data_IF_860280935373
#
_entry.id   IF_860280935373
#
_cell.length_a   1.000
_cell.length_b   1.000
_cell.length_c   1.000
_cell.angle_alpha   90.00
_cell.angle_beta   90.00
_cell.angle_gamma   90.00
#
_symmetry.space_group_name_H-M   'P 1'
#
loop_
_entity.id
_entity.type
_entity.pdbx_description
1 polymer ?
#
# COMPACT_ATOMS: atom_id res chain seq x y z
N UNK A 1 -13.71 6.22 4.87
CA UNK A 1 -13.46 7.71 4.46
C UNK A 1 -14.41 8.20 4.05
N UNK A 2 -14.11 9.60 4.35
CA UNK A 2 -15.73 10.97 4.42
C UNK A 2 -15.28 11.70 2.64
N UNK A 3 -16.46 11.44 2.12
CA UNK A 3 -16.62 12.61 1.38
C UNK A 3 -17.33 13.82 1.62
N UNK A 4 -16.96 14.62 1.02
CA UNK A 4 -17.72 16.11 1.09
C UNK A 4 -18.02 16.66 0.13
N UNK A 5 -19.40 17.29 0.10
CA UNK A 5 -19.83 17.91 -1.57
C UNK A 5 -20.76 18.96 -1.43
N UNK A 6 -21.12 19.68 -2.35
CA UNK A 6 -22.40 20.63 -2.55
C UNK A 6 -23.37 20.39 -3.51
N UNK A 7 -24.25 20.85 -3.33
CA UNK A 7 -25.99 20.57 -3.77
C UNK A 7 -26.50 21.95 -3.42
N UNK A 8 -27.71 22.03 -4.23
CA UNK A 8 -28.68 22.71 -3.71
C UNK A 8 -29.46 22.63 -2.12
N UNK A 9 -29.40 23.27 -1.71
CA UNK A 9 -29.49 23.81 0.06
C UNK A 9 -31.27 22.50 0.19
N UNK A 10 -31.16 22.01 1.29
CA UNK A 10 -32.35 20.73 1.49
C UNK A 10 -32.97 19.86 0.59
N UNK A 11 -31.84 19.30 -0.51
CA UNK A 11 -32.61 18.23 -0.94
C UNK A 11 -31.58 17.20 -1.03
N UNK A 12 -32.65 16.19 -1.40
CA UNK A 12 -31.96 14.72 -1.21
C UNK A 12 -30.86 14.36 -2.33
N UNK A 13 -29.92 13.67 -1.92
CA UNK A 13 -28.66 13.05 -2.33
C UNK A 13 -28.51 11.17 -2.40
N UNK A 14 -29.16 11.01 -3.54
CA UNK A 14 -28.62 9.50 -3.75
C UNK A 14 -27.55 9.41 -3.43
N UNK A 15 -26.77 8.36 -2.74
CA UNK A 15 -25.45 8.06 -3.14
C UNK A 15 -25.35 6.40 -3.04
N UNK A 16 -24.98 6.61 -4.57
CA UNK A 16 -24.79 5.07 -4.84
C UNK A 16 -22.78 4.13 -4.86
N UNK A 17 -23.13 3.34 -3.46
CA UNK A 17 -21.79 3.46 -3.00
C UNK A 17 -21.76 1.86 -2.96
N UNK A 18 -20.59 1.44 -3.73
CA UNK A 18 -20.70 -0.42 -4.04
C UNK A 18 -21.99 -0.78 -4.09
N UNK A 19 -22.15 -1.74 -3.50
CA UNK A 19 -23.63 -2.30 -3.67
C UNK A 19 -24.83 -1.87 -3.10
N UNK A 20 -24.51 -0.74 -2.50
CA UNK A 20 -25.29 -0.02 -1.62
C UNK A 20 -26.00 0.77 -1.90
N UNK A 21 -27.25 1.31 -1.88
CA UNK A 21 -27.73 2.52 -1.99
C UNK A 21 -28.66 3.10 -0.64
N UNK A 22 -28.01 4.27 -0.79
CA UNK A 22 -28.40 5.32 -0.23
C UNK A 22 -28.97 6.85 -0.31
N UNK A 23 -30.12 7.20 0.92
CA UNK A 23 -30.46 8.59 0.32
C UNK A 23 -30.10 9.76 1.72
N UNK A 24 -29.36 10.61 1.31
CA UNK A 24 -28.90 11.67 2.44
C UNK A 24 -29.72 12.94 1.92
N UNK A 25 -29.22 13.98 2.90
CA UNK A 25 -29.97 15.54 2.65
C UNK A 25 -28.91 16.17 2.95
N UNK A 26 -28.43 17.30 2.26
CA UNK A 26 -27.48 18.10 2.19
C UNK A 26 -28.40 19.47 3.08
N UNK A 27 -27.33 19.93 3.97
CA UNK A 27 -27.80 21.64 4.89
C UNK A 27 -28.58 22.41 4.14
N UNK A 28 -28.25 23.64 4.80
CA UNK A 28 -29.06 24.56 4.40
C UNK A 28 -28.54 25.44 3.46
N UNK A 29 -26.98 24.97 3.93
CA UNK A 29 -26.08 26.29 3.10
C UNK A 29 -25.60 25.13 1.71
N UNK A 30 -26.01 24.27 1.60
CA UNK A 30 -26.26 22.74 0.38
C UNK A 30 -25.03 22.29 0.31
N UNK A 31 -24.11 21.84 1.20
CA UNK A 31 -23.35 20.90 1.64
C UNK A 31 -23.10 19.72 2.37
N UNK A 32 -23.14 18.52 1.86
CA UNK A 32 -23.22 17.53 2.38
C UNK A 32 -21.93 16.69 3.14
N UNK A 33 -22.00 15.76 3.94
CA UNK A 33 -20.75 14.39 4.31
C UNK A 33 -21.03 13.38 4.17
N UNK A 34 -20.52 12.33 3.58
CA UNK A 34 -21.27 11.01 3.25
C UNK A 34 -19.72 10.00 3.72
N UNK A 35 -19.95 8.91 4.86
CA UNK A 35 -18.79 7.92 5.86
C UNK A 35 -18.85 7.30 4.38
N UNK A 36 -18.03 6.55 3.51
CA UNK A 36 -18.15 5.97 2.97
C UNK A 36 -16.67 4.72 3.26
N UNK A 37 -17.79 3.58 3.82
CA UNK A 37 -17.07 2.30 4.00
C UNK A 37 -16.46 1.87 2.87
N UNK A 38 -14.75 1.79 3.26
CA UNK A 38 -14.20 1.08 1.92
C UNK A 38 -13.81 -0.51 2.32
N UNK A 39 -14.28 -1.35 1.40
CA UNK A 39 -13.98 -2.64 1.29
C UNK A 39 -12.48 -3.03 0.98
N UNK A 40 -11.87 -4.24 1.11
CA UNK A 40 -10.93 -4.44 0.38
C UNK A 40 -10.71 -4.89 -1.05
N UNK A 41 -9.65 -4.65 -1.85
CA UNK A 41 -9.76 -4.35 -3.31
C UNK A 41 -10.35 -2.52 -3.92
N UNK A 42 -11.28 -2.88 -4.99
CA UNK A 42 -12.09 -1.84 -5.52
C UNK A 42 -13.43 -1.49 -4.79
N UNK A 43 -13.61 -0.30 -4.92
CA UNK A 43 -14.67 0.11 -4.57
C UNK A 43 -15.26 1.73 -5.38
N UNK A 44 -16.37 1.34 -5.45
CA UNK A 44 -17.06 2.53 -6.69
C UNK A 44 -18.11 3.82 -6.10
N UNK A 45 -18.04 4.41 -5.89
CA UNK A 45 -18.87 5.57 -5.53
C UNK A 45 -19.24 6.87 -6.69
N UNK A 46 -20.62 7.14 -6.49
CA UNK A 46 -21.43 8.15 -6.98
C UNK A 46 -22.54 8.41 -6.99
N UNK A 47 -23.36 9.85 -7.31
CA UNK A 47 -24.21 10.93 -6.60
C UNK A 47 -25.09 11.19 -7.78
N UNK A 48 -26.40 11.42 -7.16
CA UNK A 48 -27.69 11.58 -7.95
C UNK A 48 -28.02 12.87 -6.77
N UNK A 49 -28.66 13.98 -7.42
CA UNK A 49 -29.19 14.72 -6.87
C UNK A 49 -30.69 14.33 -6.59
N UNK A 50 -31.87 14.80 -5.72
CA UNK A 50 -32.80 15.05 -5.86
C UNK A 50 -33.77 16.24 -5.24
N UNK A 51 -34.44 17.02 -6.42
CA UNK A 51 -35.25 17.64 -5.66
C UNK A 51 -36.54 17.66 -4.74
N UNK A 52 -37.49 17.88 -4.50
CA UNK A 52 -38.32 18.40 -3.39
C UNK A 52 -39.50 17.79 -4.18
N UNK A 53 -39.50 18.21 -5.68
CA UNK A 53 -40.98 17.40 -6.56
C UNK A 53 -40.12 15.88 -7.11
N UNK A 54 -39.02 15.87 -6.91
CA UNK A 54 -38.90 13.93 -7.01
C UNK A 54 -37.94 14.07 -8.43
N UNK A 55 -37.58 15.17 -8.98
CA UNK A 55 -36.48 15.29 -10.31
C UNK A 55 -34.98 14.69 -9.86
N UNK A 56 -34.59 13.84 -10.66
CA UNK A 56 -33.47 13.25 -10.65
C UNK A 56 -32.18 13.91 -11.43
N UNK A 57 -31.19 14.65 -10.91
CA UNK A 57 -30.18 14.98 -11.64
C UNK A 57 -29.97 13.62 -12.56
N UNK A 58 -28.55 13.64 -13.82
CA UNK A 58 -27.92 12.45 -14.16
C UNK A 58 -26.93 12.55 -13.10
N UNK A 59 -26.66 10.83 -13.42
CA UNK A 59 -25.42 10.69 -12.30
C UNK A 59 -23.94 11.10 -12.63
N UNK A 60 -23.41 11.50 -11.04
CA UNK A 60 -22.12 11.80 -11.50
C UNK A 60 -20.96 11.14 -11.85
N UNK A 61 -20.24 10.97 -11.95
CA UNK A 61 -19.28 10.28 -12.74
C UNK A 61 -18.73 9.58 -11.39
N UNK A 62 -18.53 8.24 -11.78
CA UNK A 62 -18.24 7.05 -10.71
C UNK A 62 -16.47 7.26 -10.74
N UNK A 63 -16.39 7.82 -9.03
CA UNK A 63 -15.50 7.64 -8.72
C UNK A 63 -14.76 6.13 -8.01
N UNK A 64 -13.44 5.72 -8.51
CA UNK A 64 -13.36 4.14 -8.13
C UNK A 64 -12.10 4.54 -7.49
N UNK A 65 -11.92 4.05 -6.05
CA UNK A 65 -10.83 3.94 -5.50
C UNK A 65 -10.31 2.67 -4.55
N UNK A 66 -9.28 2.31 -5.10
CA UNK A 66 -8.15 1.12 -4.77
C UNK A 66 -7.99 0.89 -3.37
N UNK A 67 -8.76 0.29 -2.38
CA UNK A 67 -8.63 0.32 -0.83
C UNK A 67 -7.60 -1.22 -0.32
N UNK A 68 -6.11 -0.89 -0.45
CA UNK A 68 -5.06 -2.23 -0.09
C UNK A 68 -4.76 -1.62 1.54
N UNK A 69 -4.77 -2.78 2.70
CA UNK A 69 -4.46 -2.68 3.73
C UNK A 69 -2.93 -3.36 3.88
N UNK A 70 -2.95 -4.28 3.17
CA UNK A 70 -1.99 -5.69 3.19
C UNK A 70 -0.52 -5.53 3.09
N UNK A 71 0.27 -5.50 3.84
CA UNK A 71 1.80 -4.95 3.96
C UNK A 71 2.56 -5.99 3.08
N UNK A 72 3.78 -5.46 1.57
CA UNK A 72 4.10 -6.87 1.07
C UNK A 72 4.88 -8.00 2.44
N UNK A 73 5.19 -9.24 1.56
CA UNK A 73 5.80 -9.76 2.46
C UNK A 73 7.20 -9.94 2.20
N UNK A 74 8.10 -10.20 3.20
CA UNK A 74 9.65 -10.54 2.74
C UNK A 74 10.08 -11.58 3.33
N UNK A 75 10.67 -12.70 2.16
CA UNK A 75 11.61 -13.53 2.99
C UNK A 75 12.79 -14.06 2.26
N UNK A 76 13.74 -14.01 3.35
CA UNK A 76 15.32 -13.77 3.00
C UNK A 76 15.61 -15.35 2.83
N UNK A 77 16.06 -15.79 1.75
CA UNK A 77 16.45 -17.15 1.65
C UNK A 77 18.07 -17.45 1.97
N UNK A 78 19.25 -16.59 1.62
CA UNK A 78 20.25 -16.44 2.33
C UNK A 78 20.98 -15.35 2.14
N UNK A 79 22.02 -15.29 3.30
CA UNK A 79 22.33 -15.42 3.75
C UNK A 79 21.28 -15.90 5.89
N UNK A 80 21.43 -16.93 6.41
CA UNK A 80 20.70 -16.86 7.38
C UNK A 80 20.80 -16.14 8.76
N UNK A 81 19.95 -15.53 8.99
CA UNK A 81 20.66 -14.69 10.14
C UNK A 81 21.26 -14.97 11.39
N UNK A 82 21.75 -14.53 11.86
CA UNK A 82 22.99 -14.45 12.59
C UNK A 82 24.07 -15.45 11.77
N UNK A 83 24.53 -15.42 10.50
CA UNK A 83 25.30 -16.40 10.00
C UNK A 83 26.56 -16.06 9.71
N UNK A 84 27.71 -16.51 10.47
CA UNK A 84 29.23 -16.22 10.41
C UNK A 84 29.99 -16.90 8.83
N UNK A 85 30.89 -15.78 8.42
CA UNK A 85 31.79 -15.68 7.23
C UNK A 85 33.17 -15.62 7.72
N UNK A 86 34.12 -16.12 6.99
CA UNK A 86 35.34 -16.36 7.51
C UNK A 86 36.68 -15.89 6.34
N UNK A 87 37.36 -15.33 6.85
CA UNK A 87 38.84 -15.17 5.99
C UNK A 87 38.44 -14.20 4.53
N UNK A 88 39.16 -13.53 3.69
CA UNK A 88 38.99 -12.43 3.19
C UNK A 88 38.01 -13.38 1.67
N UNK A 89 38.10 -14.21 1.49
CA UNK A 89 37.39 -15.07 0.59
C UNK A 89 35.60 -15.05 0.51
N UNK A 90 35.33 -15.10 1.73
CA UNK A 90 34.04 -14.77 2.37
C UNK A 90 33.49 -13.32 2.42
N UNK A 91 34.19 -12.41 2.48
CA UNK A 91 34.13 -11.13 2.53
C UNK A 91 33.00 -10.46 1.58
N UNK A 92 32.94 -11.03 0.54
CA UNK A 92 31.67 -10.64 -0.55
C UNK A 92 30.65 -11.68 -0.51
N UNK A 93 28.99 -11.26 -0.35
CA UNK A 93 28.18 -12.31 -0.59
C UNK A 93 27.00 -11.39 -1.05
N UNK A 94 25.96 -12.78 -1.04
CA UNK A 94 25.16 -12.54 -1.80
C UNK A 94 23.65 -12.31 -0.75
N UNK A 95 22.84 -11.17 -0.50
CA UNK A 95 21.64 -11.60 0.03
C UNK A 95 20.63 -11.93 -1.05
N UNK A 96 19.31 -13.13 -1.38
CA UNK A 96 19.09 -13.61 -1.72
C UNK A 96 17.93 -14.11 -1.06
N UNK A 97 16.34 -13.50 -1.67
CA UNK A 97 15.35 -13.64 -1.04
C UNK A 97 14.18 -13.69 -2.40
N UNK A 98 12.86 -13.46 -1.58
CA UNK A 98 11.81 -12.99 -2.33
C UNK A 98 10.56 -11.62 -1.58
N UNK A 99 10.14 -11.32 -2.32
CA UNK A 99 9.12 -10.34 -1.63
C UNK A 99 7.74 -10.45 -3.13
N UNK A 100 6.54 -10.53 -1.81
CA UNK A 100 5.43 -10.56 -2.25
C UNK A 100 4.74 -9.10 -2.46
N UNK A 101 3.68 -8.79 -3.25
CA UNK A 101 2.98 -7.59 -3.45
C UNK A 101 3.71 -6.63 -2.93
N UNK A 102 5.05 -6.14 -3.79
CA UNK A 102 6.10 -5.04 -3.24
C UNK A 102 6.09 -4.42 -4.72
N UNK A 103 5.63 -3.30 -4.60
CA UNK A 103 5.80 -2.14 -5.75
C UNK A 103 7.91 -2.10 -5.57
N UNK A 104 8.19 -1.68 -4.37
CA UNK A 104 9.37 -1.31 -4.32
C UNK A 104 10.32 -1.93 -3.23
N UNK A 105 11.33 -2.42 -3.47
CA UNK A 105 12.81 -2.75 -2.15
C UNK A 105 13.60 -2.19 -1.62
N UNK A 106 14.10 -2.00 -0.55
CA UNK A 106 15.49 -1.46 0.04
C UNK A 106 15.98 -2.48 0.37
N UNK A 107 17.56 -1.77 0.36
CA UNK A 107 18.45 -2.75 1.64
C UNK A 107 19.38 -1.47 1.76
N UNK A 108 19.27 -0.96 2.97
CA UNK A 108 19.96 0.22 3.78
C UNK A 108 20.02 1.12 2.78
N UNK A 109 18.77 1.78 2.65
CA UNK A 109 17.64 2.99 1.67
C UNK A 109 18.81 2.88 0.26
N UNK A 110 19.27 1.54 -0.35
CA UNK A 110 19.37 1.10 -1.40
C UNK A 110 18.62 0.38 -2.13
N UNK A 111 17.97 0.93 -3.50
CA UNK A 111 17.03 0.42 -4.58
C UNK A 111 17.30 -0.94 -5.25
N UNK A 112 16.53 -2.00 -4.83
CA UNK A 112 17.20 -3.49 -5.24
C UNK A 112 15.56 -3.43 -6.20
N UNK A 113 16.53 -4.36 -7.69
CA UNK A 113 15.50 -5.03 -8.53
C UNK A 113 14.90 -6.38 -7.87
N UNK A 114 13.82 -5.67 -8.16
CA UNK A 114 12.66 -6.96 -7.96
C UNK A 114 12.25 -7.81 -9.13
N UNK A 115 12.47 -8.53 -9.28
CA UNK A 115 12.64 -9.53 -10.39
C UNK A 115 10.91 -10.30 -11.07
N UNK A 116 10.30 -10.72 -12.08
CA UNK A 116 9.29 -10.89 -12.23
C UNK A 116 8.39 -12.25 -11.43
N UNK A 117 9.38 -12.96 -10.88
CA UNK A 117 9.04 -14.37 -9.99
C UNK A 117 9.11 -13.58 -8.50
N UNK A 118 9.34 -12.47 -8.40
CA UNK A 118 9.16 -11.74 -6.93
C UNK A 118 10.90 -11.83 -5.87
N UNK A 119 11.61 -12.33 -6.83
CA UNK A 119 13.13 -12.83 -6.60
C UNK A 119 14.23 -11.74 -6.40
N UNK A 120 14.60 -11.15 -5.14
CA UNK A 120 16.01 -10.36 -5.19
C UNK A 120 17.22 -10.43 -5.38
N UNK A 121 18.57 -9.93 -5.47
CA UNK A 121 19.55 -10.34 -5.10
C UNK A 121 20.01 -8.72 -4.79
N UNK A 122 20.86 -9.04 -3.61
CA UNK A 122 21.54 -8.31 -3.28
C UNK A 122 23.54 -8.41 -2.63
N UNK A 123 24.62 -8.14 -4.00
CA UNK A 123 25.46 -8.19 -3.42
C UNK A 123 26.05 -7.83 -2.64
N UNK A 124 27.16 -7.78 -1.55
CA UNK A 124 27.52 -6.77 -0.82
C UNK A 124 28.55 -7.42 0.08
N UNK A 125 29.88 -6.24 0.20
CA UNK A 125 31.41 -6.50 0.77
C UNK A 125 30.85 -6.33 2.17
N UNK A 126 31.05 -6.86 3.14
CA UNK A 126 30.95 -7.15 4.73
C UNK A 126 31.99 -6.36 5.37
N UNK A 127 32.15 -6.09 6.34
CA UNK A 127 33.08 -5.16 6.71
C UNK A 127 33.43 -6.56 8.35
N UNK A 128 34.82 -6.16 9.12
CA UNK A 128 35.32 -7.04 10.30
C UNK A 128 34.04 -6.77 11.26
N UNK A 129 33.44 -8.16 12.00
CA UNK A 129 32.37 -7.81 12.71
C UNK A 129 31.33 -7.87 12.79
N UNK A 130 30.12 -7.40 13.30
CA UNK A 130 28.25 -7.40 12.82
C UNK A 130 28.18 -6.82 11.55
N UNK A 131 27.57 -6.85 10.34
CA UNK A 131 26.85 -6.04 9.51
C UNK A 131 25.38 -6.02 9.96
N UNK A 132 24.93 -4.94 9.47
CA UNK A 132 23.51 -5.24 10.05
C UNK A 132 22.64 -4.70 8.37
N UNK A 133 21.56 -5.29 8.36
CA UNK A 133 20.95 -4.74 6.61
C UNK A 133 19.62 -4.98 7.12
N UNK A 134 18.68 -3.57 6.96
CA UNK A 134 17.20 -3.33 7.05
C UNK A 134 16.47 -3.30 5.49
N UNK A 135 15.90 -4.36 5.94
CA UNK A 135 15.07 -4.82 4.35
C UNK A 135 14.04 -4.35 4.15
N UNK A 136 13.67 -3.04 3.30
CA UNK A 136 12.10 -2.76 3.46
C UNK A 136 11.61 -3.04 2.17
N UNK A 137 10.10 -3.58 1.95
CA UNK A 137 9.29 -3.20 1.14
C UNK A 137 8.21 -2.35 1.12
N UNK A 138 8.10 -1.90 -0.21
CA UNK A 138 6.18 -1.16 0.08
C UNK A 138 5.84 -1.39 -1.19
N UNK A 139 4.66 -1.59 -1.02
CA UNK A 139 3.25 -1.60 -2.49
C UNK A 139 3.07 -0.43 -2.53
N UNK A 140 1.97 -0.20 -3.82
CA UNK A 140 1.26 1.22 -4.40
C UNK A 140 0.74 1.95 -3.39
N UNK A 141 -0.35 1.14 -2.72
CA UNK A 141 -1.10 1.95 -1.36
C UNK A 141 -0.13 2.48 -0.64
N UNK A 142 0.94 2.21 -0.30
CA UNK A 142 2.10 2.87 0.76
C UNK A 142 2.18 1.90 1.59
N UNK A 143 1.94 0.07 2.11
CA UNK A 143 1.79 -0.34 2.88
C UNK A 143 3.26 -0.73 2.61
N UNK A 144 3.72 -0.95 3.92
CA UNK A 144 5.44 -1.53 4.36
C UNK A 144 5.70 -2.37 5.09
N UNK A 145 6.84 -3.21 4.54
CA UNK A 145 7.28 -4.19 5.41
C UNK A 145 8.85 -4.24 5.88
N UNK A 146 9.27 -4.13 7.32
CA UNK A 146 10.80 -4.01 7.19
C UNK A 146 11.11 -5.65 7.87
N UNK A 147 12.38 -6.33 7.58
CA UNK A 147 12.83 -7.41 8.29
C UNK A 147 14.69 -6.83 8.15
N UNK A 148 15.06 -7.38 9.31
CA UNK A 148 16.20 -7.48 9.71
C UNK A 148 17.18 -8.84 9.54
N UNK A 149 18.44 -8.23 8.96
CA UNK A 149 19.30 -9.15 8.94
C UNK A 149 20.98 -9.04 9.42
N UNK A 150 21.40 -9.75 10.04
CA UNK A 150 22.62 -9.62 10.81
C UNK A 150 23.47 -10.91 10.27
N UNK A 151 24.70 -10.47 9.89
CA UNK A 151 25.44 -11.16 9.75
C UNK A 151 27.19 -11.23 10.15
N UNK A 152 27.95 -11.84 10.50
CA UNK A 152 29.08 -11.83 10.79
C UNK A 152 30.33 -12.09 10.11
N UNK A 153 31.20 -11.18 10.37
CA UNK A 153 32.43 -11.31 9.31
C UNK A 153 33.96 -11.10 9.99
N UNK A 154 34.79 -12.48 9.71
CA UNK A 154 36.13 -12.55 11.00
C UNK A 154 37.11 -12.90 9.74
N UNK A 155 38.23 -11.99 9.65
CA UNK A 155 39.33 -12.19 8.63
C UNK A 155 39.83 -13.88 9.23
#
# INVERSE_FOLDING_TARGET
MEIKGSTEPGISIIVNANSKKEEIISTKEGLFTYTFELNEGENKISFIAKDNAGNESQESKVYTIIYDNKPPKITIDSPKDGESFYGSKQRQIVIQGKVEDADTLKINDRIVIIENDGSFTYAVTLQEGDNNFEIVASDKAGNTTTERLTVQFWR
#
